data_IF_182692881842
#
_entry.id   IF_182692881842
#
_cell.length_a   1.000
_cell.length_b   1.000
_cell.length_c   1.000
_cell.angle_alpha   90.00
_cell.angle_beta   90.00
_cell.angle_gamma   90.00
#
_symmetry.space_group_name_H-M   'P 1'
#
loop_
_entity.id
_entity.type
_entity.pdbx_description
1 polymer ?
#
# COMPACT_ATOMS: atom_id res chain seq x y z
N UNK A 1 11.45 -5.76 -0.29
CA UNK A 1 10.09 -4.45 -0.06
C UNK A 1 9.48 -4.00 -0.97
N UNK A 2 10.02 -4.80 -2.32
CA UNK A 2 9.30 -4.30 -3.36
C UNK A 2 7.69 -4.96 -3.62
N UNK A 3 8.21 -6.36 -3.02
CA UNK A 3 6.59 -7.22 -3.15
C UNK A 3 5.69 -6.59 -2.55
N UNK A 4 6.06 -5.76 -1.20
CA UNK A 4 4.40 -4.31 -0.75
C UNK A 4 4.11 -3.35 -1.56
N UNK A 5 5.20 -3.14 -2.19
CA UNK A 5 4.57 -2.11 -3.37
C UNK A 5 3.64 -2.59 -4.16
N UNK A 6 4.32 -3.75 -4.79
CA UNK A 6 3.46 -4.26 -6.02
C UNK A 6 2.18 -5.18 -5.77
N UNK A 7 2.24 -5.05 -4.51
CA UNK A 7 0.86 -5.78 -3.98
C UNK A 7 -0.12 -4.57 -4.08
N UNK A 8 0.40 -4.03 -3.17
CA UNK A 8 -0.19 -2.35 -3.07
C UNK A 8 -0.70 -1.78 -4.53
N UNK A 9 -0.13 -2.40 -4.96
CA UNK A 9 -0.04 -1.08 -6.79
C UNK A 9 -1.52 -2.29 -7.13
N UNK A 10 -1.21 -3.40 -7.30
CA UNK A 10 -2.07 -4.42 -7.83
C UNK A 10 -3.74 -4.51 -6.79
N UNK A 11 -3.28 -4.61 -5.96
CA UNK A 11 -4.59 -4.02 -5.25
C UNK A 11 -5.60 -2.99 -5.36
N UNK A 12 -4.80 -1.79 -5.04
CA UNK A 12 -5.65 -0.73 -5.71
C UNK A 12 -5.61 -0.28 -7.11
N UNK A 13 -5.12 -0.83 -7.68
CA UNK A 13 -5.36 -0.35 -9.28
C UNK A 13 -6.86 -1.39 -10.05
N UNK A 14 -6.84 -2.42 -8.72
CA UNK A 14 -8.47 -3.20 -9.59
C UNK A 14 -8.29 -3.73 -11.09
N UNK A 15 -7.32 -4.01 -11.61
CA UNK A 15 -7.27 -4.61 -12.73
C UNK A 15 -6.57 -5.61 -12.49
N UNK A 16 -6.67 -6.57 -13.75
CA UNK A 16 -6.01 -8.13 -13.96
C UNK A 16 -4.93 -7.87 -14.04
N UNK A 17 -3.54 -8.72 -12.99
CA UNK A 17 -2.46 -8.61 -13.05
C UNK A 17 -2.15 -9.93 -12.13
N UNK A 18 -0.67 -10.53 -12.43
CA UNK A 18 0.19 -11.53 -12.29
C UNK A 18 1.36 -11.18 -11.71
N UNK A 19 1.89 -11.28 -10.28
CA UNK A 19 3.07 -11.29 -9.77
C UNK A 19 3.31 -12.82 -9.48
N UNK A 20 4.48 -12.66 -10.27
CA UNK A 20 5.49 -13.86 -10.12
C UNK A 20 6.67 -13.80 -9.43
N UNK A 21 7.03 -14.29 -8.30
CA UNK A 21 7.58 -14.35 -6.97
C UNK A 21 8.62 -15.78 -7.01
N UNK A 22 9.80 -15.11 -6.79
CA UNK A 22 10.73 -16.42 -6.50
C UNK A 22 11.27 -16.34 -5.30
N UNK A 23 11.52 -17.85 -4.67
CA UNK A 23 11.89 -17.98 -3.49
C UNK A 23 12.31 -19.03 -3.20
N UNK A 24 14.03 -19.14 -2.96
CA UNK A 24 15.27 -20.18 -3.17
C UNK A 24 15.47 -19.89 -5.07
N UNK A 25 14.86 -21.43 -5.39
CA UNK A 25 15.32 -21.35 -6.98
C UNK A 25 13.35 -22.27 -7.44
N UNK A 26 12.66 -21.77 -6.56
CA UNK A 26 11.36 -21.99 -7.23
C UNK A 26 10.45 -20.74 -7.51
N UNK A 27 10.00 -20.19 -8.98
CA UNK A 27 9.04 -19.65 -9.23
C UNK A 27 7.94 -19.98 -8.99
N UNK A 28 6.77 -19.08 -8.39
CA UNK A 28 5.38 -19.60 -8.58
C UNK A 28 4.46 -18.04 -8.98
N UNK A 29 3.21 -18.11 -8.98
CA UNK A 29 2.64 -17.16 -9.65
C UNK A 29 1.48 -16.91 -8.80
N UNK A 30 1.06 -15.68 -8.45
CA UNK A 30 -0.42 -15.49 -7.59
C UNK A 30 -1.50 -14.43 -8.61
N UNK A 31 -2.01 -14.85 -8.96
CA UNK A 31 -3.10 -13.98 -9.60
C UNK A 31 -4.20 -13.37 -8.80
N UNK A 32 -4.05 -12.11 -9.27
CA UNK A 32 -5.41 -10.47 -8.78
C UNK A 32 -6.41 -10.36 -10.38
N UNK A 33 -7.48 -10.35 -9.55
CA UNK A 33 -8.80 -9.84 -11.18
C UNK A 33 -9.41 -9.57 -9.77
N UNK A 34 -11.04 -8.51 -10.13
CA UNK A 34 -12.19 -8.16 -10.09
C UNK A 34 -12.21 -8.47 -8.26
N UNK A 35 -10.86 -7.56 -7.56
CA UNK A 35 -10.95 -7.13 -6.50
C UNK A 35 -10.99 -8.45 -5.60
N UNK A 36 -9.93 -9.76 -5.92
CA UNK A 36 -9.87 -10.45 -5.35
C UNK A 36 -8.79 -11.87 -5.44
N UNK A 37 -7.64 -12.15 -5.27
CA UNK A 37 -6.58 -13.48 -5.50
C UNK A 37 -7.72 -14.93 -5.87
N UNK A 38 -7.10 -15.30 -7.33
CA UNK A 38 -7.11 -16.53 -7.25
C UNK A 38 -6.75 -17.56 -6.50
N UNK A 39 -7.77 -18.54 -6.31
CA UNK A 39 -7.33 -20.02 -5.65
C UNK A 39 -8.38 -19.72 -4.16
N UNK A 40 -7.97 -21.08 -3.79
CA UNK A 40 -8.45 -21.43 -2.48
C UNK A 40 -8.08 -20.54 -1.32
N UNK A 41 -8.51 -20.57 -0.30
CA UNK A 41 -8.43 -19.40 1.17
C UNK A 41 -6.61 -20.19 1.62
N UNK A 42 -6.75 -21.28 1.82
CA UNK A 42 -5.13 -21.85 2.26
C UNK A 42 -4.17 -21.35 1.00
N UNK A 43 -4.27 -21.88 0.13
CA UNK A 43 -3.62 -21.44 -0.88
C UNK A 43 -3.00 -20.15 -1.11
N UNK A 44 -3.73 -19.39 -1.24
CA UNK A 44 -4.06 -17.83 -1.90
C UNK A 44 -2.74 -17.46 -0.36
N UNK A 45 -3.84 -17.63 0.86
CA UNK A 45 -2.31 -17.16 1.95
C UNK A 45 -1.32 -17.63 2.28
N UNK A 46 -1.01 -18.83 2.04
CA UNK A 46 0.48 -19.97 1.68
C UNK A 46 1.24 -18.84 0.67
N UNK A 47 0.52 -18.27 -0.75
CA UNK A 47 1.32 -17.79 -1.64
C UNK A 47 1.75 -16.19 -1.19
N UNK A 48 0.95 -15.85 -0.07
CA UNK A 48 1.10 -14.50 -0.01
C UNK A 48 2.14 -14.10 0.73
N UNK A 49 2.37 -15.57 2.02
CA UNK A 49 3.38 -15.34 2.71
C UNK A 49 4.57 -15.89 1.98
N UNK A 50 4.19 -16.83 1.13
CA UNK A 50 5.65 -16.37 0.06
C UNK A 50 6.66 -15.80 -0.46
N UNK A 51 5.05 -14.52 -0.85
CA UNK A 51 5.97 -13.49 -1.89
C UNK A 51 6.59 -12.24 -0.88
N UNK A 52 5.92 -12.73 0.60
CA UNK A 52 6.46 -11.77 1.38
C UNK A 52 8.01 -11.62 1.62
N UNK A 53 8.11 -13.45 1.72
CA UNK A 53 9.68 -13.71 1.88
C UNK A 53 10.33 -13.84 0.18
N UNK A 54 9.46 -13.36 -0.68
CA UNK A 54 10.28 -13.58 -1.78
C UNK A 54 11.72 -12.98 -2.20
N UNK A 55 12.46 -13.36 -2.55
CA UNK A 55 13.44 -13.13 -3.05
C UNK A 55 13.88 -12.09 -4.58
N UNK A 56 13.10 -12.20 -5.58
CA UNK A 56 12.71 -11.32 -6.62
C UNK A 56 10.98 -11.54 -7.12
N UNK A 57 10.36 -10.40 -7.18
CA UNK A 57 8.84 -9.93 -7.39
C UNK A 57 8.70 -9.36 -8.51
N UNK A 58 8.17 -9.83 -10.00
CA UNK A 58 7.65 -9.15 -10.79
C UNK A 58 6.26 -8.98 -10.94
N UNK A 59 5.65 -8.00 -11.56
CA UNK A 59 4.21 -7.79 -11.88
C UNK A 59 3.95 -7.66 -13.57
N UNK A 60 3.63 -8.71 -13.95
CA UNK A 60 3.03 -8.66 -15.51
C UNK A 60 1.78 -8.38 -15.26
N UNK A 61 1.31 -7.03 -16.01
CA UNK A 61 -0.23 -6.55 -16.01
C UNK A 61 -0.18 -6.54 -17.54
N UNK A 62 -1.19 -7.77 -18.09
CA UNK A 62 -1.91 -7.79 -19.63
C UNK A 62 -3.42 -8.12 -19.51
N UNK A 63 -4.10 -8.04 -20.88
CA UNK A 63 -5.46 -7.74 -21.09
C UNK A 63 -5.63 -9.86 -20.66
N UNK A 64 -4.58 -10.32 -21.56
CA UNK A 64 -4.76 -11.44 -21.84
C UNK A 64 -4.59 -12.72 -20.99
N UNK A 65 -4.96 -12.53 -19.20
CA UNK A 65 -4.83 -13.71 -18.38
C UNK A 65 -6.31 -14.32 -18.27
N UNK A 66 -5.90 -15.47 -18.84
CA UNK A 66 -6.92 -16.62 -18.49
C UNK A 66 -6.84 -17.14 -17.43
N UNK A 67 -7.65 -17.17 -16.07
CA UNK A 67 -7.65 -17.40 -15.22
C UNK A 67 -7.49 -18.63 -15.04
N UNK A 68 -7.07 -19.96 -14.03
CA UNK A 68 -6.78 -21.40 -13.97
C UNK A 68 -8.28 -21.68 -12.88
N UNK A 69 -8.51 -20.72 -12.80
CA UNK A 69 -9.47 -21.10 -11.77
C UNK A 69 -10.98 -19.62 -11.60
N UNK A 70 -11.86 -20.35 -11.00
CA UNK A 70 -13.02 -19.59 -11.09
C UNK A 70 -13.38 -19.23 -9.56
N UNK A 71 -12.00 -20.02 -8.48
CA UNK A 71 -12.52 -19.76 -7.07
C UNK A 71 -11.76 -17.95 -6.88
N UNK A 72 -12.04 -17.23 -5.92
CA UNK A 72 -11.67 -16.28 -5.65
C UNK A 72 -11.52 -15.69 -3.97
N UNK A 73 -10.71 -14.69 -3.79
CA UNK A 73 -10.70 -14.70 -2.10
C UNK A 73 -10.67 -13.03 -2.06
N UNK A 74 -11.36 -12.42 -1.52
CA UNK A 74 -11.20 -10.99 -1.78
C UNK A 74 -10.41 -10.38 -0.70
N UNK A 75 -9.37 -9.55 -1.39
CA UNK A 75 -7.45 -9.31 -0.70
C UNK A 75 -7.91 -8.35 0.56
N UNK A 76 -9.06 -7.75 1.19
CA UNK A 76 -8.61 -7.72 2.62
C UNK A 76 -8.83 -9.01 3.01
N UNK A 77 -9.74 -9.89 3.13
CA UNK A 77 -9.79 -11.07 3.90
C UNK A 77 -8.66 -12.19 3.54
N UNK A 78 -7.72 -11.84 1.99
CA UNK A 78 -6.52 -12.34 2.09
C UNK A 78 -5.74 -12.43 2.38
N UNK A 79 -5.06 -10.82 2.31
CA UNK A 79 -3.87 -9.88 3.48
C UNK A 79 -4.17 -10.38 5.29
N UNK A 80 -5.78 -10.65 5.48
CA UNK A 80 -6.30 -10.62 6.71
C UNK A 80 -5.29 -12.44 7.41
N UNK A 81 -6.04 -13.36 6.37
CA UNK A 81 -5.63 -14.67 6.69
C UNK A 81 -4.09 -14.92 6.60
N UNK A 82 -3.40 -14.49 5.37
CA UNK A 82 -2.00 -14.33 4.98
C UNK A 82 -1.26 -13.99 6.63
N UNK A 83 -1.75 -12.51 6.69
CA UNK A 83 -0.92 -12.39 8.55
C UNK A 83 -1.49 -12.89 9.61
N UNK A 84 -2.15 -13.48 9.23
CA UNK A 84 -2.91 -14.30 10.86
C UNK A 84 -1.18 -15.12 11.31
N UNK A 85 -1.30 -15.24 12.53
CA UNK A 85 0.24 -15.93 13.07
C UNK A 85 1.73 -15.47 12.54
N UNK A 86 1.36 -14.57 11.63
CA UNK A 86 2.45 -14.47 10.90
C UNK A 86 3.63 -14.12 11.88
N UNK A 87 4.90 -14.49 11.67
CA UNK A 87 5.83 -13.65 11.83
C UNK A 87 6.88 -13.55 11.32
N UNK A 88 8.41 -12.70 11.90
CA UNK A 88 8.96 -12.52 10.89
C UNK A 88 10.53 -12.87 11.22
N UNK A 89 11.70 -13.63 10.30
CA UNK A 89 12.83 -13.62 10.37
C UNK A 89 13.61 -12.18 10.78
N UNK A 90 14.27 -12.68 10.92
CA UNK A 90 15.34 -11.23 11.48
C UNK A 90 15.85 -9.81 10.26
N UNK A 91 15.88 -10.39 9.26
CA UNK A 91 16.30 -10.06 7.75
C UNK A 91 14.96 -9.50 7.44
N UNK A 92 13.77 -9.26 7.21
CA UNK A 92 12.36 -8.73 7.22
C UNK A 92 12.40 -7.97 8.01
N UNK A 93 12.09 -8.35 8.66
CA UNK A 93 12.11 -7.50 10.31
C UNK A 93 12.92 -6.28 10.19
N UNK A 94 13.99 -6.60 10.15
CA UNK A 94 15.26 -5.26 9.71
C UNK A 94 14.40 -4.05 8.38
N UNK A 95 14.23 -4.94 7.41
CA UNK A 95 13.78 -4.92 6.30
C UNK A 95 12.41 -3.81 6.63
N UNK A 96 11.60 -4.24 7.01
CA UNK A 96 10.37 -3.32 7.43
C UNK A 96 10.67 -2.51 8.28
N UNK A 97 11.36 -2.48 9.24
CA UNK A 97 11.68 -1.47 10.59
C UNK A 97 12.47 -0.23 9.40
N UNK A 98 13.29 -0.64 8.40
CA UNK A 98 14.01 0.47 7.48
C UNK A 98 12.90 0.90 6.62
N UNK A 99 11.80 0.32 6.54
CA UNK A 99 11.11 0.89 5.51
C UNK A 99 9.90 1.81 6.27
N UNK A 100 9.49 1.58 7.26
CA UNK A 100 8.63 2.46 8.47
C UNK A 100 9.41 3.51 8.17
N UNK A 101 10.91 3.86 9.01
CA UNK A 101 11.77 4.92 8.84
C UNK A 101 11.65 5.77 7.67
N UNK A 102 11.11 5.39 6.31
CA UNK A 102 11.42 5.90 5.47
C UNK A 102 9.53 6.32 4.89
N UNK A 103 8.97 5.74 5.23
CA UNK A 103 7.41 6.60 5.34
C UNK A 103 7.23 8.01 5.54
N UNK A 104 6.90 8.79 4.57
CA UNK A 104 6.57 10.38 5.56
C UNK A 104 5.37 10.04 6.04
N UNK A 105 4.71 11.30 6.76
CA UNK A 105 3.67 11.52 7.22
C UNK A 105 2.47 11.03 6.64
N UNK A 106 1.64 10.21 7.46
CA UNK A 106 0.83 9.26 6.64
C UNK A 106 -0.90 9.90 6.90
N UNK A 107 -1.58 9.76 6.05
CA UNK A 107 -3.18 9.63 6.68
C UNK A 107 -3.56 8.13 6.58
N UNK A 108 -4.26 8.16 8.07
CA UNK A 108 -4.98 6.83 8.06
C UNK A 108 -6.37 6.82 7.92
N UNK A 109 -6.97 5.99 7.06
CA UNK A 109 -8.21 5.88 6.55
C UNK A 109 -8.89 4.56 7.08
N UNK A 110 -9.94 4.45 7.91
CA UNK A 110 -10.77 3.75 8.47
C UNK A 110 -11.54 2.65 7.67
N UNK A 111 -11.24 1.30 7.77
CA UNK A 111 -12.03 -0.11 7.01
C UNK A 111 -12.15 -0.88 8.13
N UNK A 112 -13.33 -1.47 7.76
CA UNK A 112 -13.99 -2.81 8.86
C UNK A 112 -13.29 -3.77 8.45
N UNK A 113 -12.15 -3.72 9.40
CA UNK A 113 -10.70 -5.06 8.97
C UNK A 113 -11.52 -5.94 9.64
N UNK A 114 -12.38 -6.17 11.29
CA UNK A 114 -12.88 -6.99 12.09
C UNK A 114 -13.66 -8.31 10.99
N UNK A 115 -14.79 -7.32 9.75
CA UNK A 115 -15.35 -8.46 9.26
C UNK A 115 -14.52 -9.50 8.45
N UNK A 116 -13.20 -8.95 8.11
CA UNK A 116 -12.11 -10.01 7.73
C UNK A 116 -11.83 -10.86 8.49
N UNK A 117 -11.86 -11.09 10.13
CA UNK A 117 -11.29 -11.89 10.88
C UNK A 117 -9.92 -11.58 11.08
N UNK A 118 -9.28 -9.94 10.53
CA UNK A 118 -8.30 -9.62 11.04
C UNK A 118 -7.71 -9.51 12.37
N UNK A 119 -6.37 -10.40 13.03
CA UNK A 119 -6.32 -10.92 14.44
C UNK A 119 -5.91 -9.53 15.26
N UNK A 120 -5.16 -8.79 14.87
CA UNK A 120 -4.79 -7.53 15.36
C UNK A 120 -5.61 -6.09 14.79
N UNK A 121 -6.80 -6.48 15.14
CA UNK A 121 -7.68 -5.33 14.87
C UNK A 121 -7.34 -4.27 15.94
N UNK A 122 -7.29 -4.88 17.23
CA UNK A 122 -7.17 -3.41 18.34
C UNK A 122 -5.80 -2.68 18.08
N UNK A 123 -4.80 -3.25 17.72
CA UNK A 123 -3.71 -2.65 17.10
C UNK A 123 -3.78 -1.66 16.12
N UNK A 124 -4.53 -2.36 15.12
CA UNK A 124 -5.39 -1.10 13.83
C UNK A 124 -6.16 0.33 14.64
N UNK A 125 -7.03 -0.59 15.54
CA UNK A 125 -7.51 0.91 15.48
C UNK A 125 -7.06 1.61 16.68
N UNK A 126 -6.07 1.61 17.65
CA UNK A 126 -5.03 1.98 18.07
C UNK A 126 -4.50 3.48 17.05
N UNK A 127 -4.11 2.53 16.00
CA UNK A 127 -3.11 3.35 15.14
C UNK A 127 -4.26 4.47 14.19
N UNK A 128 -5.36 3.78 14.21
CA UNK A 128 -6.26 4.73 13.40
C UNK A 128 -6.74 5.87 14.35
N UNK A 129 -6.69 5.78 15.82
CA UNK A 129 -7.27 6.60 16.67
C UNK A 129 -6.00 7.47 17.22
N UNK A 130 -4.90 7.00 17.22
CA UNK A 130 -4.00 8.44 17.33
C UNK A 130 -3.39 8.96 16.02
N UNK A 131 -3.73 8.52 14.73
CA UNK A 131 -4.27 9.77 13.59
C UNK A 131 -5.23 10.92 14.34
N UNK A 132 -6.43 10.17 14.33
CA UNK A 132 -7.44 11.33 14.53
C UNK A 132 -7.14 12.47 15.39
N UNK A 133 -6.39 11.59 16.77
CA UNK A 133 -6.20 12.58 17.86
C UNK A 133 -4.96 13.70 17.11
N UNK A 134 -3.63 13.36 16.40
CA UNK A 134 -2.75 14.17 16.42
C UNK A 134 -3.08 15.03 15.06
N UNK A 135 -3.98 14.65 13.87
CA UNK A 135 -4.08 14.76 12.79
C UNK A 135 -3.01 14.58 11.30
N UNK A 136 -2.04 13.85 11.93
CA UNK A 136 -0.91 13.55 11.37
C UNK A 136 -0.21 11.97 11.92
N UNK A 137 -0.04 11.19 11.25
CA UNK A 137 0.89 10.04 11.76
C UNK A 137 2.28 9.36 10.98
N UNK A 138 3.09 9.07 11.89
CA UNK A 138 4.37 8.57 11.76
C UNK A 138 4.32 7.17 12.03
N UNK A 139 4.35 6.47 10.83
CA UNK A 139 4.82 4.94 11.27
C UNK A 139 5.74 4.08 12.21
N UNK A 140 7.05 5.22 11.72
CA UNK A 140 8.15 4.98 12.66
C UNK A 140 7.80 5.03 14.36
N UNK A 141 7.08 6.09 14.51
CA UNK A 141 6.99 6.56 15.68
C UNK A 141 6.12 5.58 16.56
N UNK A 142 4.79 5.46 15.84
CA UNK A 142 3.95 4.21 15.82
C UNK A 142 4.51 3.11 16.45
N UNK A 143 5.61 2.40 15.47
CA UNK A 143 5.94 1.17 15.86
C UNK A 143 6.91 0.99 16.77
N UNK A 144 8.17 2.26 17.15
CA UNK A 144 8.48 2.69 18.36
C UNK A 144 8.02 2.75 19.73
N UNK A 145 6.83 2.92 19.48
CA UNK A 145 5.83 3.03 21.15
C UNK A 145 5.74 1.20 21.48
N UNK A 146 6.15 0.27 20.48
CA UNK A 146 6.52 -1.35 20.62
C UNK A 146 6.59 -1.64 22.38
N UNK A 147 6.29 -1.75 23.43
CA UNK A 147 6.54 -2.52 24.65
C UNK A 147 7.61 -3.42 24.79
N UNK A 148 7.68 -4.30 23.72
CA UNK A 148 8.20 -5.60 23.41
C UNK A 148 8.56 -6.28 22.23
N UNK A 149 9.16 -6.79 21.96
CA UNK A 149 9.23 -7.94 20.69
C UNK A 149 7.83 -8.14 20.11
N UNK A 150 6.59 -8.56 20.88
CA UNK A 150 5.38 -9.26 20.36
C UNK A 150 4.65 -7.89 20.07
N UNK A 151 4.86 -7.22 20.65
CA UNK A 151 3.66 -5.72 20.22
C UNK A 151 4.21 -5.05 18.72
N UNK A 152 5.92 -5.45 18.88
CA UNK A 152 6.57 -5.06 17.38
C UNK A 152 5.61 -5.56 16.53
N UNK A 153 5.98 -7.20 16.62
CA UNK A 153 5.49 -7.89 15.53
C UNK A 153 3.97 -7.56 15.18
N UNK A 154 3.16 -7.00 15.96
CA UNK A 154 1.87 -7.14 15.58
C UNK A 154 1.79 -5.78 15.05
N UNK A 155 2.30 -4.29 15.64
CA UNK A 155 2.26 -3.47 14.57
C UNK A 155 3.03 -3.37 13.36
N UNK A 156 3.70 -3.96 13.26
CA UNK A 156 4.40 -4.67 11.82
C UNK A 156 3.73 -5.37 10.52
N UNK A 157 2.41 -6.29 11.48
CA UNK A 157 1.60 -6.65 10.54
C UNK A 157 0.50 -6.00 10.27
N UNK A 158 -0.05 -5.29 11.41
CA UNK A 158 -1.00 -3.96 11.11
C UNK A 158 -0.40 -2.82 10.05
N UNK A 159 0.97 -2.51 10.00
CA UNK A 159 1.75 -1.69 9.10
C UNK A 159 1.74 -2.54 7.47
N UNK A 160 1.99 -3.68 7.62
CA UNK A 160 1.82 -4.05 5.96
C UNK A 160 0.42 -4.27 5.73
N UNK A 161 -0.44 -5.05 6.54
CA UNK A 161 -1.95 -4.90 6.18
C UNK A 161 -2.38 -3.79 5.59
N UNK A 162 -2.38 -2.57 6.66
CA UNK A 162 -2.97 -0.94 6.04
C UNK A 162 -1.92 -0.83 4.77
N UNK A 163 -0.68 -1.16 4.84
CA UNK A 163 -0.01 -0.43 3.48
C UNK A 163 -0.66 -1.22 2.21
N UNK A 164 0.02 -2.66 2.01
CA UNK A 164 -0.55 -3.19 1.36
C UNK A 164 -2.33 -2.95 0.38
N UNK A 165 -3.13 -2.66 1.46
CA UNK A 165 -4.27 -2.70 1.38
C UNK A 165 -5.11 -1.33 1.03
N UNK A 166 -4.14 -0.16 1.04
CA UNK A 166 -3.90 1.16 0.47
C UNK A 166 -4.45 2.18 1.92
N UNK A 167 -4.92 1.39 2.90
CA UNK A 167 -5.56 2.32 3.88
C UNK A 167 -4.63 3.31 4.43
N UNK A 168 -3.00 3.39 4.47
CA UNK A 168 -2.53 4.26 4.69
C UNK A 168 -1.93 5.03 3.01
N UNK A 169 -1.93 6.46 2.98
CA UNK A 169 -1.26 7.67 2.06
C UNK A 169 -0.61 8.40 2.98
N UNK A 170 0.34 8.90 1.96
CA UNK A 170 1.25 10.08 2.52
C UNK A 170 0.30 11.05 2.53
N UNK A 171 0.63 11.89 3.81
CA UNK A 171 -0.26 13.46 3.97
C UNK A 171 0.64 13.84 2.65
N UNK A 172 -0.43 14.29 1.60
CA UNK A 172 0.18 15.57 0.80
C UNK A 172 0.83 16.58 1.24
N UNK A 173 1.89 16.60 1.23
CA UNK A 173 2.46 18.70 1.71
C UNK A 173 1.33 19.33 1.37
N UNK A 174 0.57 20.26 1.81
CA UNK A 174 -0.53 21.37 1.30
C UNK A 174 0.23 21.85 0.29
N UNK A 175 -0.24 21.59 -1.10
CA UNK A 175 -0.37 22.42 -2.22
C UNK A 175 -0.98 23.28 -1.57
N UNK A 176 -0.29 24.78 -1.91
CA UNK A 176 -0.42 26.14 -2.01
C UNK A 176 -1.88 26.01 -2.65
N UNK A 177 -2.60 25.45 -2.51
CA UNK A 177 -3.72 25.51 -3.28
C UNK A 177 -5.16 26.09 -2.62
N UNK A 178 -5.43 27.57 -2.07
CA UNK A 178 -6.25 28.35 -2.23
C UNK A 178 -5.95 29.84 -1.33
N UNK A 179 -4.96 30.46 -2.06
CA UNK A 179 -5.29 31.70 -1.82
C UNK A 179 -5.72 32.66 -3.18
N UNK A 180 -7.30 31.55 -4.10
CA UNK A 180 -7.65 32.49 -5.29
C UNK A 180 -9.13 32.49 -5.12
N UNK A 181 -9.63 32.78 -3.06
CA UNK A 181 -10.61 33.23 -3.10
C UNK A 181 -10.72 34.72 -2.98
N UNK A 182 -11.33 36.15 -3.54
CA UNK A 182 -11.12 37.42 -3.90
C UNK A 182 -10.01 37.87 -4.42
N UNK A 183 -10.49 37.55 -6.14
CA UNK A 183 -10.27 39.14 -6.82
C UNK A 183 -11.00 38.75 -8.51
N UNK A 184 -12.17 38.53 -7.88
CA UNK A 184 -13.20 38.55 -9.54
C UNK A 184 -14.35 39.46 -9.41
N UNK A 185 -13.00 40.86 -9.02
CA UNK A 185 -14.05 42.26 -9.61
C UNK A 185 -12.39 43.02 -9.98
N UNK A 186 -12.32 43.73 -10.55
CA UNK A 186 -11.34 44.22 -11.28
C UNK A 186 -10.45 43.53 -12.52
N UNK A 187 -10.22 43.15 -13.46
CA UNK A 187 -9.65 44.16 -14.57
C UNK A 187 -9.75 43.66 -16.02
N UNK A 188 -10.93 43.88 -16.76
CA UNK A 188 -11.34 44.18 -18.27
C UNK A 188 -9.68 45.22 -18.86
N UNK A 189 -9.19 44.15 -19.52
CA UNK A 189 -8.76 44.40 -20.86
C UNK A 189 -6.88 44.09 -20.84
N UNK A 190 -6.61 43.39 -21.91
CA UNK A 190 -6.05 43.23 -23.12
C UNK A 190 -4.50 42.03 -22.27
N UNK A 191 -3.48 41.44 -23.44
CA UNK A 191 -4.07 40.81 -24.37
C UNK A 191 -3.46 39.57 -24.21
N UNK A 192 -3.39 38.46 -25.13
CA UNK A 192 -3.30 36.93 -25.18
C UNK A 192 -1.55 36.57 -25.18
N UNK A 193 -1.21 36.19 -24.31
CA UNK A 193 0.02 35.67 -24.35
C UNK A 193 0.64 34.26 -23.87
N UNK A 194 1.04 33.32 -25.59
CA UNK A 194 1.92 32.17 -25.70
C UNK A 194 1.78 30.91 -24.80
N UNK A 195 1.44 29.95 -24.88
CA UNK A 195 0.74 28.23 -25.02
C UNK A 195 2.51 27.97 -24.68
N UNK A 196 3.16 28.08 -23.64
CA UNK A 196 4.47 27.31 -22.86
C UNK A 196 4.22 26.36 -23.11
N UNK A 197 4.73 25.15 -24.53
CA UNK A 197 4.05 23.70 -24.34
C UNK A 197 5.59 23.24 -23.57
N UNK A 198 5.08 22.46 -22.36
CA UNK A 198 5.84 21.88 -21.27
C UNK A 198 6.65 20.49 -22.16
N UNK A 199 7.82 20.32 -22.19
CA UNK A 199 9.20 19.40 -22.54
C UNK A 199 8.68 18.30 -21.80
N UNK A 200 8.69 17.03 -22.99
CA UNK A 200 8.99 15.89 -22.29
C UNK A 200 9.59 15.19 -21.32
N UNK A 201 10.61 16.31 -21.12
CA UNK A 201 11.52 15.96 -20.18
C UNK A 201 11.10 16.07 -19.18
N UNK A 202 10.39 17.46 -19.07
CA UNK A 202 9.74 17.86 -17.37
C UNK A 202 8.86 17.42 -16.79
N UNK A 203 7.49 16.81 -17.86
CA UNK A 203 6.67 15.80 -18.17
C UNK A 203 7.37 14.62 -17.46
N UNK A 204 8.39 14.06 -17.36
CA UNK A 204 8.95 12.64 -16.94
C UNK A 204 9.73 12.93 -15.43
N UNK A 205 10.03 13.86 -15.05
CA UNK A 205 10.83 14.67 -14.06
C UNK A 205 10.15 14.97 -13.26
N UNK A 206 8.68 15.43 -13.20
CA UNK A 206 7.12 15.83 -12.67
C UNK A 206 6.60 14.43 -12.10
N UNK A 207 6.94 13.10 -13.23
CA UNK A 207 6.27 11.66 -12.92
C UNK A 207 7.09 10.95 -11.74
N UNK A 208 8.34 11.36 -11.84
CA UNK A 208 9.64 10.78 -11.64
C UNK A 208 9.51 11.05 -9.61
N UNK A 209 8.50 12.40 -9.51
CA UNK A 209 9.09 13.48 -8.50
C UNK A 209 7.52 13.40 -7.57
N UNK A 210 6.91 12.80 -8.37
CA UNK A 210 5.49 12.80 -7.76
C UNK A 210 4.51 13.93 -7.69
N UNK A 211 4.69 14.88 -8.33
CA UNK A 211 3.90 15.92 -8.67
C UNK A 211 3.06 15.83 -9.38
#
# INVERSE_FOLDING_TARGET
MNSLVYLRRMIINQKPARLDYTKGSVTKSIYYERAGFEGSHNEVAQKLREVFEADSVNVVTSTDFNPLTSKRIFAPQAISSALAGYTFNAEMRASLLSFTMRLPPLIVRLYPMQRYAFQDNSAYMKMHMQYQHNGSFRMQSYVSQAENTRDEIVRLRVMMATYILGLIAPMNAPRNENHQVTQSMLQRNAPQSRKRKTSILSRIIDRIRGL
#
